data_IF_329590148121
#
_entry.id   IF_329590148121
#
_cell.length_a   1.000
_cell.length_b   1.000
_cell.length_c   1.000
_cell.angle_alpha   90.00
_cell.angle_beta   90.00
_cell.angle_gamma   90.00
#
_symmetry.space_group_name_H-M   'P 1'
#
loop_
_entity.id
_entity.type
_entity.pdbx_description
1 polymer ?
#
# COMPACT_ATOMS: atom_id res chain seq x y z
N UNK A 1 4.91 7.08 42.88
CA UNK A 1 4.21 6.19 41.94
C UNK A 1 5.59 7.30 41.25
N UNK A 2 6.68 6.47 40.08
CA UNK A 2 7.00 6.96 39.40
C UNK A 2 7.13 7.27 37.62
N UNK A 3 6.80 8.69 37.92
CA UNK A 3 7.06 9.36 36.47
C UNK A 3 7.42 8.84 35.11
N UNK A 4 8.91 8.35 35.41
CA UNK A 4 9.72 7.84 34.49
C UNK A 4 8.77 6.45 33.84
N UNK A 5 8.13 5.98 34.28
CA UNK A 5 7.58 4.45 33.99
C UNK A 5 6.30 4.96 32.58
N UNK A 6 5.92 5.99 33.03
CA UNK A 6 5.02 6.51 31.75
C UNK A 6 5.55 7.04 30.39
N UNK A 7 6.61 7.39 30.03
CA UNK A 7 6.70 8.10 29.17
C UNK A 7 7.53 7.05 28.50
N UNK A 8 7.72 5.98 27.90
CA UNK A 8 8.70 5.15 27.38
C UNK A 8 7.40 4.00 26.54
N UNK A 9 6.00 4.15 26.10
CA UNK A 9 5.03 3.68 26.08
C UNK A 9 4.46 4.46 24.56
N UNK A 10 5.17 5.64 24.32
CA UNK A 10 4.61 6.89 22.94
C UNK A 10 5.53 6.63 21.48
N UNK A 11 7.16 6.20 21.93
CA UNK A 11 7.83 6.44 20.79
C UNK A 11 7.65 4.95 19.79
N UNK A 12 7.02 5.81 18.49
CA UNK A 12 7.49 4.98 17.25
C UNK A 12 8.61 4.50 17.31
N UNK A 13 9.19 2.88 17.05
CA UNK A 13 9.79 2.39 16.72
C UNK A 13 10.86 3.00 15.28
N UNK A 14 12.12 2.81 14.84
CA UNK A 14 12.45 3.18 13.72
C UNK A 14 11.71 2.64 12.43
N UNK A 15 11.68 1.06 12.88
CA UNK A 15 10.70 0.40 11.63
C UNK A 15 8.92 0.84 11.49
N UNK A 16 8.38 1.40 12.60
CA UNK A 16 7.25 1.98 13.09
C UNK A 16 7.25 3.44 12.37
N UNK A 17 8.11 4.04 12.64
CA UNK A 17 8.34 4.95 11.60
C UNK A 17 8.40 4.57 10.02
N UNK A 18 9.14 3.94 9.48
CA UNK A 18 9.25 3.90 8.11
C UNK A 18 8.41 3.38 7.66
N UNK A 19 7.08 2.35 8.25
CA UNK A 19 6.36 2.03 8.14
C UNK A 19 5.16 3.02 7.43
N UNK A 20 5.03 3.99 8.37
CA UNK A 20 4.12 5.40 8.26
C UNK A 20 4.54 6.02 7.01
N UNK A 21 5.32 6.51 7.34
CA UNK A 21 6.30 7.59 5.73
C UNK A 21 6.14 6.32 4.65
N UNK A 22 5.69 4.98 4.36
CA UNK A 22 5.95 4.58 3.60
C UNK A 22 4.40 4.19 3.33
N UNK A 23 3.68 4.28 4.02
CA UNK A 23 2.10 4.43 3.25
C UNK A 23 1.47 5.84 3.32
N UNK A 24 2.27 6.77 3.91
CA UNK A 24 2.07 8.60 3.77
C UNK A 24 2.43 8.75 2.84
N UNK A 25 3.53 8.32 1.40
CA UNK A 25 3.88 8.62 0.05
C UNK A 25 3.30 7.44 -0.66
N UNK A 26 2.57 6.71 -0.46
CA UNK A 26 1.68 5.45 -0.88
C UNK A 26 0.13 5.97 -0.96
N UNK A 27 -0.52 7.02 0.01
CA UNK A 27 -1.78 7.51 0.04
C UNK A 27 -1.26 8.56 -1.05
N UNK A 28 -0.29 9.52 -1.39
CA UNK A 28 -0.56 10.70 -1.70
C UNK A 28 -0.14 10.19 -3.24
N UNK A 29 0.96 9.44 -3.80
CA UNK A 29 0.99 8.34 -4.83
C UNK A 29 -0.31 7.84 -6.02
N UNK A 30 -0.81 7.31 -4.96
CA UNK A 30 -2.76 6.88 -4.75
C UNK A 30 -3.46 7.63 -5.39
N UNK A 31 -3.42 8.88 -4.56
CA UNK A 31 -4.41 9.93 -5.34
C UNK A 31 -4.40 10.55 -6.30
N UNK A 32 -2.75 10.45 -6.76
CA UNK A 32 -2.62 10.60 -8.36
C UNK A 32 -2.46 9.28 -9.22
N UNK A 33 -2.42 8.41 -8.65
CA UNK A 33 -2.80 7.41 -10.06
C UNK A 33 -4.63 7.00 -10.20
N UNK A 34 -5.04 7.45 -9.21
CA UNK A 34 -6.77 7.56 -9.64
C UNK A 34 -6.99 8.61 -10.24
N UNK A 35 -6.62 9.75 -10.02
CA UNK A 35 -6.78 10.50 -10.41
C UNK A 35 -6.62 10.70 -12.35
N UNK A 36 -5.13 10.05 -12.87
CA UNK A 36 -4.45 9.68 -14.23
C UNK A 36 -5.72 8.46 -14.18
N UNK A 37 -5.90 7.68 -14.09
CA UNK A 37 -6.97 6.67 -14.30
C UNK A 37 -8.08 7.24 -15.20
N UNK A 38 -8.88 8.40 -14.17
CA UNK A 38 -10.17 8.18 -14.48
C UNK A 38 -10.26 9.65 -15.55
N UNK A 39 -8.88 10.53 -15.70
CA UNK A 39 -8.52 11.51 -16.60
C UNK A 39 -8.45 10.88 -18.14
N UNK A 40 -7.51 9.69 -18.01
CA UNK A 40 -7.01 9.76 -19.23
C UNK A 40 -7.27 8.48 -20.07
N UNK A 41 -8.30 7.28 -19.29
CA UNK A 41 -8.87 6.42 -19.40
C UNK A 41 -10.33 6.11 -19.11
N UNK A 42 -10.60 7.35 -18.28
CA UNK A 42 -12.14 7.35 -18.43
C UNK A 42 -13.02 6.04 -17.51
N UNK A 43 -12.27 5.69 -17.05
CA UNK A 43 -12.56 4.20 -16.44
C UNK A 43 -12.76 4.31 -14.33
N UNK A 44 -14.17 4.74 -14.76
CA UNK A 44 -14.27 4.78 -12.94
C UNK A 44 -14.24 3.75 -12.11
N UNK A 45 -14.54 2.52 -12.91
CA UNK A 45 -14.62 1.18 -11.87
C UNK A 45 -13.31 0.60 -11.21
N UNK A 46 -12.15 1.08 -12.28
CA UNK A 46 -11.01 0.80 -11.46
C UNK A 46 -10.45 1.94 -10.95
N UNK A 47 -10.70 3.50 -10.79
CA UNK A 47 -10.30 4.24 -10.06
C UNK A 47 -10.83 4.15 -8.66
N UNK A 48 -12.09 3.64 -8.72
CA UNK A 48 -13.39 3.12 -7.15
C UNK A 48 -12.35 2.38 -6.63
N UNK A 49 -11.75 1.25 -7.68
CA UNK A 49 -11.34 0.00 -6.72
C UNK A 49 -10.18 0.27 -6.23
N UNK A 50 -9.13 1.19 -6.90
CA UNK A 50 -7.75 1.83 -6.51
C UNK A 50 -8.24 2.53 -4.87
N UNK A 51 -9.23 3.23 -5.33
CA UNK A 51 -10.01 4.45 -3.93
C UNK A 51 -9.73 3.43 -2.88
N UNK A 52 -10.92 2.59 -2.98
CA UNK A 52 -11.36 1.29 -1.60
C UNK A 52 -9.82 0.62 -1.41
N UNK A 53 -8.79 0.40 -1.99
CA UNK A 53 -7.30 0.08 -1.69
C UNK A 53 -6.99 1.45 -0.30
N UNK A 54 -7.36 2.68 -0.87
CA UNK A 54 -6.52 3.46 -0.33
C UNK A 54 -6.64 3.52 1.20
N UNK A 55 -8.70 3.93 0.84
CA UNK A 55 -8.91 3.80 2.27
C UNK A 55 -8.85 3.33 3.34
N UNK A 56 -8.88 1.73 2.82
CA UNK A 56 -8.36 0.89 3.94
C UNK A 56 -7.34 0.92 4.22
N UNK A 57 -6.52 0.86 3.50
CA UNK A 57 -4.53 1.39 4.20
C UNK A 57 -4.67 2.60 4.85
N UNK A 58 -5.18 3.65 5.11
CA UNK A 58 -5.55 4.79 5.86
C UNK A 58 -6.26 4.37 6.74
N UNK A 59 -7.54 3.28 6.86
CA UNK A 59 -7.77 2.96 7.88
C UNK A 59 -7.04 1.90 8.88
N UNK A 60 -6.29 1.27 8.00
CA UNK A 60 -5.79 0.35 8.78
C UNK A 60 -3.99 0.79 9.47
N UNK A 61 -3.60 1.74 8.88
CA UNK A 61 -2.59 2.91 9.29
C UNK A 61 -2.95 3.44 10.50
N UNK A 62 -4.19 3.77 10.22
CA UNK A 62 -5.04 4.74 11.90
C UNK A 62 -4.96 4.01 12.60
N UNK A 63 -5.57 2.43 12.73
CA UNK A 63 -5.35 1.71 13.61
C UNK A 63 -4.21 1.32 14.30
N UNK A 64 -3.13 1.22 13.58
CA UNK A 64 -1.71 1.05 13.80
C UNK A 64 -0.97 2.54 14.83
N UNK A 65 -1.58 3.34 14.13
CA UNK A 65 -0.80 4.58 14.90
C UNK A 65 -1.71 4.58 16.52
N UNK A 66 -3.13 4.34 16.53
CA UNK A 66 -3.67 4.27 17.68
C UNK A 66 -3.24 2.71 18.54
N UNK A 67 -2.20 2.64 18.31
CA UNK A 67 -1.43 1.33 19.46
C UNK A 67 -2.68 -0.18 18.66
N UNK A 68 -3.77 -0.09 17.95
CA UNK A 68 -4.24 -1.23 17.77
C UNK A 68 -3.89 -2.60 16.62
N UNK A 69 -2.83 -3.49 17.18
CA UNK A 69 -2.12 -4.51 16.59
C UNK A 69 -2.90 -5.15 15.19
N UNK A 70 -3.98 -4.97 15.22
CA UNK A 70 -4.65 -5.74 13.87
C UNK A 70 -5.01 -5.01 12.91
N UNK A 71 -4.37 -3.51 13.50
CA UNK A 71 -3.51 -2.35 12.27
C UNK A 71 -3.07 -2.77 11.49
N UNK A 72 -1.62 -3.63 12.39
CA UNK A 72 -0.44 -4.16 11.37
C UNK A 72 -0.98 -5.08 10.88
N UNK A 73 -1.45 -6.03 11.82
CA UNK A 73 -2.07 -7.72 10.68
C UNK A 73 -2.75 -7.33 9.39
N UNK A 74 -3.65 -6.38 9.72
CA UNK A 74 -4.27 -6.02 8.20
C UNK A 74 -3.76 -5.76 7.07
N UNK A 75 -2.45 -4.44 7.79
CA UNK A 75 -1.64 -3.63 6.41
C UNK A 75 -0.73 -5.28 5.98
N UNK A 76 -0.09 -6.45 6.85
CA UNK A 76 0.61 -7.30 6.40
C UNK A 76 -0.54 -8.01 5.23
N UNK A 77 -1.69 -8.23 5.90
CA UNK A 77 -2.82 -9.02 4.82
C UNK A 77 -3.04 -8.73 3.67
N UNK A 78 -3.48 -7.15 3.89
CA UNK A 78 -3.33 -6.41 2.50
C UNK A 78 -2.10 -6.39 1.44
N UNK A 79 -0.89 -6.05 2.10
CA UNK A 79 0.24 -6.12 1.08
C UNK A 79 0.88 -7.56 0.28
N UNK A 80 0.15 -8.67 1.32
CA UNK A 80 0.23 -9.67 0.22
C UNK A 80 -0.61 -9.81 -1.16
N UNK A 81 -1.87 -9.90 -0.51
CA UNK A 81 -2.81 -9.72 -1.35
C UNK A 81 -2.35 -8.68 -2.47
N UNK A 82 -2.38 -7.37 -2.58
CA UNK A 82 -1.86 -6.29 -3.23
C UNK A 82 -0.67 -6.97 -4.13
N UNK A 83 0.39 -8.04 -3.96
CA UNK A 83 1.33 -7.95 -4.49
C UNK A 83 1.09 -9.53 -5.30
N UNK A 84 0.26 -10.10 -4.63
CA UNK A 84 -0.26 -11.51 -5.82
C UNK A 84 -0.87 -10.85 -7.00
N UNK A 85 -1.85 -9.73 -6.81
CA UNK A 85 -2.73 -9.20 -7.18
C UNK A 85 -1.62 -8.52 -8.44
N UNK A 86 -0.41 -7.94 -8.31
CA UNK A 86 -0.09 -7.04 -9.07
C UNK A 86 1.14 -8.37 -10.36
N UNK A 87 1.72 -9.06 -9.25
CA UNK A 87 1.91 -10.05 -10.00
C UNK A 87 1.03 -11.28 -11.04
N UNK A 88 -0.16 -11.14 -10.80
CA UNK A 88 -0.94 -11.57 -12.08
C UNK A 88 -1.54 -10.95 -12.89
N UNK A 89 -1.81 -9.69 -12.70
CA UNK A 89 -1.23 -8.67 -13.60
C UNK A 89 -0.35 -8.34 -14.47
N UNK A 90 1.28 -8.31 -14.36
CA UNK A 90 2.14 -8.02 -14.94
C UNK A 90 2.03 -10.16 -15.62
N UNK A 91 2.04 -10.90 -15.09
CA UNK A 91 2.28 -12.19 -15.75
C UNK A 91 1.11 -11.96 -17.05
N UNK A 92 -0.18 -12.13 -16.64
CA UNK A 92 -1.28 -12.05 -17.93
C UNK A 92 -0.99 -10.65 -18.74
N UNK A 93 -0.22 -9.51 -18.21
CA UNK A 93 -0.03 -8.78 -19.49
C UNK A 93 1.14 -9.29 -20.54
N UNK A 94 2.21 -9.62 -19.90
CA UNK A 94 3.20 -10.41 -20.98
C UNK A 94 2.85 -11.59 -21.33
N UNK A 95 2.16 -12.36 -20.52
CA UNK A 95 1.49 -13.48 -21.49
C UNK A 95 0.67 -13.48 -23.04
N UNK A 96 -0.07 -12.15 -22.61
CA UNK A 96 -0.41 -11.69 -23.95
C UNK A 96 0.02 -11.57 -24.94
N UNK A 97 -0.49 -12.41 -26.33
CA UNK A 97 0.11 -12.42 -27.55
C UNK A 97 -0.40 -11.22 -28.71
N UNK A 98 -1.50 -10.67 -28.10
CA UNK A 98 -1.94 -9.32 -28.55
C UNK A 98 -2.56 -8.61 -27.63
N UNK A 99 -2.09 -7.34 -27.58
CA UNK A 99 -2.17 -6.33 -26.70
C UNK A 99 -4.03 -6.11 -26.92
N UNK A 100 -4.58 -6.27 -25.59
CA UNK A 100 -5.77 -6.06 -24.97
C UNK A 100 -6.02 -4.48 -24.81
N UNK A 101 -6.10 -3.49 -25.39
CA UNK A 101 -6.35 -1.83 -25.59
C UNK A 101 -7.42 -1.18 -24.03
N UNK A 102 -7.46 -2.52 -23.84
CA UNK A 102 -8.66 -2.41 -22.08
C UNK A 102 -7.18 -2.43 -21.01
N UNK A 103 -6.22 -3.01 -21.50
CA UNK A 103 -4.89 -3.11 -20.48
C UNK A 103 -4.24 -1.57 -20.32
N UNK A 104 -4.01 -1.02 -19.14
CA UNK A 104 -3.19 0.07 -19.17
C UNK A 104 -1.67 -0.55 -19.55
N UNK A 105 -1.10 -0.12 -20.45
CA UNK A 105 0.27 -0.68 -20.57
C UNK A 105 0.97 -0.48 -19.76
N UNK A 106 1.54 -1.60 -19.02
CA UNK A 106 2.34 -1.67 -17.61
C UNK A 106 4.23 -0.87 -18.67
N UNK A 107 4.57 -0.89 -19.97
CA UNK A 107 5.88 -0.57 -20.30
C UNK A 107 5.68 0.88 -20.54
N UNK A 108 4.48 1.70 -20.79
CA UNK A 108 4.26 3.34 -20.97
C UNK A 108 4.47 3.21 -19.50
N UNK A 109 3.61 3.25 -18.59
CA UNK A 109 3.59 3.26 -17.42
C UNK A 109 4.08 2.48 -16.12
N UNK A 110 5.60 2.17 -16.76
CA UNK A 110 6.51 1.51 -15.89
C UNK A 110 6.94 1.84 -14.23
N UNK A 111 7.13 3.49 -14.35
CA UNK A 111 7.23 4.10 -13.05
C UNK A 111 5.35 3.62 -11.98
N UNK A 112 4.58 3.60 -12.58
CA UNK A 112 3.58 3.10 -12.14
C UNK A 112 3.27 1.98 -11.39
N UNK A 113 3.99 1.23 -12.44
CA UNK A 113 4.20 -0.41 -12.27
C UNK A 113 4.90 -0.82 -10.76
N UNK A 114 6.05 -0.09 -11.02
CA UNK A 114 7.16 -0.20 -10.26
C UNK A 114 6.98 -0.06 -8.94
N UNK A 115 5.68 1.50 -8.74
CA UNK A 115 5.60 1.88 -7.13
C UNK A 115 4.23 0.87 -6.77
N UNK A 116 3.58 0.33 -7.53
CA UNK A 116 2.52 -0.37 -7.08
C UNK A 116 3.02 -1.53 -6.28
N UNK A 117 4.31 -2.41 -7.09
CA UNK A 117 5.19 -2.99 -6.59
C UNK A 117 5.63 -3.03 -4.89
N UNK A 118 6.69 -1.95 -5.26
CA UNK A 118 7.81 -1.76 -4.18
C UNK A 118 6.86 -1.35 -2.97
N UNK A 119 5.63 -0.70 -2.95
CA UNK A 119 5.00 -0.09 -1.70
C UNK A 119 4.63 -1.08 -1.01
N UNK A 120 3.52 -1.76 -1.49
CA UNK A 120 3.15 -3.22 -1.05
C UNK A 120 4.56 -4.38 -0.36
N UNK A 121 5.71 -4.83 -1.04
CA UNK A 121 6.80 -5.21 -0.31
C UNK A 121 7.33 -4.29 0.86
N UNK A 122 7.50 -3.15 0.71
CA UNK A 122 7.87 -2.40 1.62
C UNK A 122 7.13 -2.36 2.95
N UNK A 123 5.72 -2.04 2.42
CA UNK A 123 5.23 -2.19 3.92
C UNK A 123 5.03 -3.59 4.42
N UNK A 124 5.34 -4.31 3.48
CA UNK A 124 5.18 -5.93 4.37
C UNK A 124 6.44 -6.15 5.12
N UNK A 125 7.65 -5.77 4.44
CA UNK A 125 8.79 -6.08 5.30
C UNK A 125 8.52 -5.37 6.61
N UNK A 126 8.56 -4.52 6.67
CA UNK A 126 8.18 -3.10 7.55
C UNK A 126 7.17 -3.33 8.63
N UNK A 127 6.06 -3.95 8.19
CA UNK A 127 4.57 -4.16 9.19
C UNK A 127 5.25 -5.21 9.90
N UNK A 128 5.92 -6.56 9.03
CA UNK A 128 6.65 -7.79 9.56
C UNK A 128 7.29 -7.41 11.13
N UNK A 129 8.26 -6.94 10.44
CA UNK A 129 9.28 -6.28 11.41
C UNK A 129 8.54 -5.36 12.37
N UNK A 130 7.81 -4.36 12.95
CA UNK A 130 7.23 -3.56 13.32
C UNK A 130 6.10 -4.73 14.48
N UNK A 131 5.22 -5.91 13.59
CA UNK A 131 4.66 -6.87 14.50
C UNK A 131 5.09 -7.69 14.98
N UNK A 132 6.85 -7.92 14.96
CA UNK A 132 7.66 -8.63 16.01
C UNK A 132 8.25 -7.93 16.66
N UNK A 133 8.38 -6.51 16.99
CA UNK A 133 8.38 -5.68 17.77
C UNK A 133 7.71 -5.42 19.20
N UNK A 134 6.38 -5.41 18.82
CA UNK A 134 5.43 -4.86 19.22
C UNK A 134 4.61 -6.18 20.25
#
# INVERSE_FOLDING_TARGET
>A
MNVNKIRQTERLTGNGIALVVTQLFRLLFGGFLIGKDLYDFLDPESALTVLVIYVLIGILTTLFLLGKRYGVTGLIVLSVVLIIMQSIYIIAFFSQTTIDPSWHDPVANWWATVLNFLFPLLTLVFAIKVYRET
#
